data_IF_034460201251
#
_entry.id   IF_034460201251
#
_cell.length_a   1.000
_cell.length_b   1.000
_cell.length_c   1.000
_cell.angle_alpha   90.00
_cell.angle_beta   90.00
_cell.angle_gamma   90.00
#
_symmetry.space_group_name_H-M   'P 1'
#
loop_
_entity.id
_entity.type
_entity.pdbx_description
1 polymer ?
#
# COMPACT_ATOMS: atom_id res chain seq x y z
N UNK A 1 5.82 11.19 11.76
CA UNK A 1 4.91 10.52 10.29
C UNK A 1 3.98 8.97 10.36
N UNK A 2 3.50 8.53 10.25
CA UNK A 2 3.44 7.42 9.86
C UNK A 2 3.14 7.11 8.47
N UNK A 3 3.43 6.00 7.64
CA UNK A 3 3.19 5.78 6.71
C UNK A 3 2.89 4.08 7.11
N UNK A 4 1.90 3.40 5.80
CA UNK A 4 1.04 2.51 5.89
C UNK A 4 1.48 2.08 4.32
N UNK A 5 1.65 0.56 3.80
CA UNK A 5 2.45 -0.10 2.60
C UNK A 5 1.21 -0.46 2.73
N UNK A 6 0.24 -1.12 1.54
CA UNK A 6 -0.83 -1.95 1.29
C UNK A 6 -0.33 -2.67 0.16
N UNK A 7 -0.10 -3.89 0.43
CA UNK A 7 -0.29 -4.78 -0.64
C UNK A 7 -1.75 -4.86 -1.38
N UNK A 8 -1.92 -4.91 -3.10
CA UNK A 8 -3.52 -5.27 -3.57
C UNK A 8 -3.99 -6.83 -2.46
N UNK A 9 -5.26 -7.74 -2.75
CA UNK A 9 -5.65 -7.97 -2.65
C UNK A 9 -5.58 -9.46 -4.10
N UNK A 10 -6.02 -10.79 -3.75
CA UNK A 10 -5.75 -11.45 -4.67
C UNK A 10 -6.33 -11.47 -6.02
N UNK A 11 -5.61 -11.33 -7.14
CA UNK A 11 -6.74 -10.82 -8.80
C UNK A 11 -5.80 -12.22 -9.67
N UNK A 12 -6.15 -13.39 -8.95
CA UNK A 12 -6.34 -14.73 -9.58
C UNK A 12 -5.26 -15.08 -10.34
N UNK A 13 -5.22 -15.42 -11.62
CA UNK A 13 -4.57 -16.22 -12.59
C UNK A 13 -4.22 -14.84 -13.30
N UNK A 14 -2.75 -15.14 -13.67
CA UNK A 14 -1.90 -14.25 -14.34
C UNK A 14 -2.61 -13.78 -16.04
N UNK A 15 -3.36 -13.10 -16.21
CA UNK A 15 -3.98 -12.89 -17.17
C UNK A 15 -3.31 -11.29 -18.39
N UNK A 16 -3.39 -11.02 -19.60
CA UNK A 16 -3.19 -10.03 -20.43
C UNK A 16 -4.47 -8.96 -20.35
N UNK A 17 -4.33 -7.54 -20.19
CA UNK A 17 -3.23 -7.12 -20.14
C UNK A 17 -3.18 -6.98 -18.48
N UNK A 18 -2.42 -6.48 -17.92
CA UNK A 18 -1.77 -6.99 -16.25
C UNK A 18 -2.60 -5.61 -15.47
N UNK A 19 -2.19 -4.17 -15.91
CA UNK A 19 -3.35 -3.55 -15.36
C UNK A 19 -5.04 -3.27 -15.27
N UNK A 20 -5.16 -4.32 -16.13
CA UNK A 20 -6.68 -4.25 -16.00
C UNK A 20 -7.24 -5.72 -15.62
N UNK A 21 -6.33 -6.03 -15.32
CA UNK A 21 -6.70 -7.63 -13.98
C UNK A 21 -7.70 -6.65 -12.33
N UNK A 22 -8.40 -7.69 -12.74
CA UNK A 22 -9.61 -7.30 -11.19
C UNK A 22 -8.95 -8.43 -9.90
N UNK A 23 -9.41 -7.58 -8.70
CA UNK A 23 -9.90 -8.18 -7.28
C UNK A 23 -10.41 -9.44 -7.66
N UNK A 24 -10.53 -11.00 -7.77
CA UNK A 24 -11.31 -11.84 -7.18
C UNK A 24 -12.22 -11.65 -6.29
N UNK A 25 -13.25 -12.41 -6.37
CA UNK A 25 -13.77 -12.68 -4.21
C UNK A 25 -13.10 -12.87 -3.78
N UNK A 26 -11.82 -13.82 -3.41
CA UNK A 26 -11.24 -13.80 -2.44
C UNK A 26 -10.37 -12.48 -2.10
N UNK A 27 -9.61 -11.69 -3.47
CA UNK A 27 -9.07 -10.35 -2.89
C UNK A 27 -10.28 -9.69 -2.49
N UNK A 28 -11.46 -9.36 -3.11
CA UNK A 28 -12.10 -8.68 -1.70
C UNK A 28 -12.22 -8.53 -0.50
N UNK A 29 -12.37 -9.74 -0.30
CA UNK A 29 -12.25 -10.26 1.12
C UNK A 29 -11.68 -10.11 1.96
N UNK A 30 -10.20 -10.43 1.38
CA UNK A 30 -9.14 -9.90 2.04
C UNK A 30 -8.89 -8.06 1.96
N UNK A 31 -8.87 -7.96 1.04
CA UNK A 31 -9.06 -5.75 1.35
C UNK A 31 -9.94 -5.61 2.33
N UNK A 32 -10.95 -5.97 2.28
CA UNK A 32 -12.31 -5.75 3.07
C UNK A 32 -11.59 -5.96 4.19
N UNK A 33 -10.67 -6.95 5.01
CA UNK A 33 -10.62 -7.14 6.36
C UNK A 33 -9.55 -5.91 6.84
N UNK A 34 -8.16 -5.77 5.62
CA UNK A 34 -7.47 -5.20 5.80
C UNK A 34 -8.18 -3.47 6.05
N UNK A 35 -8.84 -3.23 5.40
CA UNK A 35 -9.47 -2.11 5.40
C UNK A 35 -10.45 -2.03 7.07
N UNK A 36 -11.17 -2.87 7.31
CA UNK A 36 -11.55 -2.62 8.58
C UNK A 36 -10.95 -2.44 9.94
N UNK A 37 -9.81 -3.31 9.31
CA UNK A 37 -8.34 -3.22 10.78
C UNK A 37 -7.80 -1.66 10.92
N UNK A 38 -7.52 -1.33 9.30
CA UNK A 38 -6.87 0.28 9.56
C UNK A 38 -8.70 1.13 9.79
N UNK A 39 -9.36 0.68 9.70
CA UNK A 39 -10.45 1.42 10.39
C UNK A 39 -10.58 1.97 12.03
N UNK A 40 -10.14 1.05 12.56
CA UNK A 40 -10.30 0.66 13.96
C UNK A 40 -9.16 1.08 14.47
N UNK A 41 -8.05 1.24 13.92
CA UNK A 41 -6.28 1.64 14.76
C UNK A 41 -5.76 2.61 13.93
N UNK A 42 -6.33 3.68 12.76
CA UNK A 42 -5.84 4.63 12.54
C UNK A 42 -6.50 5.82 11.52
N UNK A 43 -6.17 7.00 11.46
CA UNK A 43 -6.89 7.81 10.65
C UNK A 43 -6.24 8.41 9.50
N UNK A 44 -5.95 7.63 8.49
CA UNK A 44 -4.99 7.93 7.46
C UNK A 44 -5.85 9.36 6.95
N UNK A 45 -4.75 10.28 6.36
CA UNK A 45 -4.88 12.09 5.96
C UNK A 45 -4.89 11.70 4.10
N UNK A 46 -4.16 10.94 3.54
CA UNK A 46 -3.69 10.67 2.42
C UNK A 46 -3.41 9.88 2.16
N UNK A 47 -4.44 9.31 0.81
CA UNK A 47 -4.72 7.91 0.18
C UNK A 47 -3.43 7.89 -1.25
N UNK A 48 -2.18 6.92 -1.60
CA UNK A 48 -1.57 7.04 -2.44
C UNK A 48 -1.95 5.76 -3.30
N UNK A 49 -2.01 5.57 -4.62
CA UNK A 49 -2.11 4.48 -5.27
C UNK A 49 -1.83 4.30 -6.90
N UNK A 50 -1.64 2.86 -6.68
CA UNK A 50 -1.00 2.42 -8.60
C UNK A 50 -2.40 2.42 -9.16
N UNK A 51 -2.18 2.99 -10.59
CA UNK A 51 -3.53 3.19 -11.58
C UNK A 51 -3.89 1.97 -11.47
N UNK A 52 -3.45 0.63 -11.46
CA UNK A 52 -3.90 -0.51 -11.53
C UNK A 52 -4.74 -1.20 -11.20
N UNK A 53 -5.89 -1.27 -11.43
CA UNK A 53 -7.26 -1.91 -11.35
C UNK A 53 -7.57 -2.79 -9.85
N UNK A 54 -6.39 -3.79 -9.84
CA UNK A 54 -6.29 -4.37 -8.43
C UNK A 54 -6.03 -3.85 -7.28
N UNK A 55 -5.32 -2.91 -7.62
CA UNK A 55 -4.76 -1.35 -6.53
C UNK A 55 -6.13 -0.85 -6.74
N UNK A 56 -6.67 -0.27 -7.17
CA UNK A 56 -7.79 1.00 -6.98
C UNK A 56 -8.62 0.06 -6.37
N UNK A 57 -9.24 -1.22 -6.60
CA UNK A 57 -10.53 -2.08 -5.76
C UNK A 57 -10.12 -2.11 -4.68
N UNK A 58 -8.47 -2.81 -4.16
CA UNK A 58 -8.03 -2.63 -3.09
C UNK A 58 -8.26 -1.34 -1.57
N UNK A 59 -7.66 -0.12 -2.60
CA UNK A 59 -7.82 1.12 -2.12
C UNK A 59 -9.73 1.52 -2.01
N UNK A 60 -10.50 0.63 -2.79
CA UNK A 60 -12.22 0.99 -2.90
C UNK A 60 -12.49 0.74 -1.42
N UNK A 61 -12.28 -0.21 -0.73
CA UNK A 61 -12.55 -1.05 -0.12
C UNK A 61 -12.46 -0.22 1.55
N UNK A 62 -11.12 0.70 1.69
CA UNK A 62 -10.47 1.41 2.34
C UNK A 62 -11.47 2.50 2.64
N UNK A 63 -11.53 2.86 1.14
CA UNK A 63 -12.28 4.45 0.80
C UNK A 63 -13.74 4.34 1.85
N UNK A 64 -14.34 3.34 1.92
CA UNK A 64 -15.87 3.13 2.59
C UNK A 64 -15.54 3.75 3.78
N UNK A 65 -14.74 3.77 4.83
CA UNK A 65 -14.26 3.70 6.08
C UNK A 65 -13.70 5.56 5.99
N UNK A 66 -13.05 6.14 4.85
CA UNK A 66 -12.68 7.64 4.98
C UNK A 66 -12.99 8.09 3.87
N UNK A 67 -14.14 8.35 3.34
CA UNK A 67 -14.37 8.55 2.26
C UNK A 67 -14.22 10.40 1.90
N UNK A 68 -13.82 11.13 3.16
CA UNK A 68 -13.31 12.34 2.35
C UNK A 68 -11.58 12.67 2.70
N UNK A 69 -11.23 11.54 2.37
CA UNK A 69 -9.33 11.44 2.88
C UNK A 69 -8.79 11.94 1.09
N UNK A 70 -8.21 12.48 0.54
CA UNK A 70 -8.21 12.54 -0.66
C UNK A 70 -6.96 11.67 -1.06
N UNK A 71 -6.78 11.43 -2.49
CA UNK A 71 -6.15 10.57 -3.03
C UNK A 71 -5.71 10.69 -4.10
N UNK A 72 -4.36 10.20 -3.97
CA UNK A 72 -3.54 10.52 -5.48
C UNK A 72 -3.07 9.66 -6.20
N UNK A 73 -3.46 9.34 -7.29
CA UNK A 73 -3.54 7.93 -8.34
C UNK A 73 -1.34 8.34 -9.05
N UNK A 74 -0.76 7.46 -8.52
CA UNK A 74 0.75 7.36 -8.68
C UNK A 74 1.35 6.78 -9.67
N UNK A 75 1.56 7.54 -11.18
CA UNK A 75 2.22 6.25 -12.27
C UNK A 75 3.67 4.96 -11.17
N UNK A 76 4.08 5.84 -10.80
CA UNK A 76 5.27 5.48 -10.27
C UNK A 76 5.52 4.27 -9.25
N UNK A 77 4.53 4.04 -8.97
CA UNK A 77 4.27 2.47 -8.31
C UNK A 77 3.71 1.37 -8.49
N UNK A 78 3.86 1.39 -9.87
CA UNK A 78 3.55 0.52 -10.44
C UNK A 78 4.53 -0.96 -10.67
N UNK A 79 4.16 -2.30 -11.08
CA UNK A 79 5.10 -3.18 -10.01
C UNK A 79 6.45 -3.04 -10.49
N UNK A 80 6.73 -2.60 -11.49
CA UNK A 80 8.24 -2.78 -12.27
C UNK A 80 9.03 -1.71 -11.79
N UNK A 81 8.44 -0.25 -11.37
CA UNK A 81 9.19 0.81 -10.91
C UNK A 81 10.42 0.47 -10.66
N UNK A 82 10.95 1.99 -10.15
CA UNK A 82 12.19 2.12 -9.98
C UNK A 82 11.86 2.46 -8.23
N UNK A 83 12.24 1.82 -6.88
CA UNK A 83 11.41 2.06 -5.88
C UNK A 83 12.59 3.04 -4.89
N UNK A 84 13.56 3.51 -5.47
CA UNK A 84 14.08 4.46 -4.93
C UNK A 84 13.91 5.91 -5.38
N UNK A 85 13.58 6.06 -6.74
CA UNK A 85 12.36 7.15 -6.96
C UNK A 85 11.29 7.42 -6.56
N UNK A 86 10.73 6.02 -6.23
CA UNK A 86 9.03 5.90 -5.72
C UNK A 86 9.13 6.78 -4.23
N UNK A 87 10.22 6.73 -3.71
CA UNK A 87 10.94 6.99 -2.31
C UNK A 87 10.65 8.50 -2.01
N UNK A 88 11.75 8.88 -3.00
CA UNK A 88 11.92 10.27 -3.10
C UNK A 88 10.83 10.87 -3.62
N UNK A 89 9.70 10.85 -4.57
CA UNK A 89 8.14 11.55 -4.89
C UNK A 89 7.70 10.93 -3.47
N UNK A 90 7.19 10.13 -3.01
CA UNK A 90 6.54 10.30 -1.74
C UNK A 90 6.76 11.02 -0.75
N UNK A 91 8.05 11.23 -0.45
CA UNK A 91 8.79 11.97 0.36
C UNK A 91 8.47 13.00 0.27
N UNK A 92 7.98 13.85 -1.04
CA UNK A 92 7.62 15.29 -1.26
C UNK A 92 6.23 15.42 -0.95
N UNK A 93 4.92 14.62 -0.91
CA UNK A 93 3.88 14.42 -0.29
C UNK A 93 3.52 15.07 1.10
N UNK A 94 2.69 15.49 1.32
CA UNK A 94 2.48 16.22 2.83
C UNK A 94 1.36 15.42 3.38
N UNK A 95 1.43 14.86 4.72
CA UNK A 95 0.12 13.86 5.32
C UNK A 95 0.82 13.31 6.47
N UNK A 96 0.07 13.30 7.81
CA UNK A 96 0.75 12.92 8.87
C UNK A 96 0.69 11.22 9.07
N UNK A 97 -0.17 10.54 8.17
CA UNK A 97 -0.84 9.15 8.00
C UNK A 97 -1.12 8.67 6.85
N UNK A 98 0.00 8.72 6.00
CA UNK A 98 -0.43 8.26 4.67
C UNK A 98 -0.75 6.81 4.40
N UNK A 99 -1.54 6.09 3.77
CA UNK A 99 -2.19 4.86 3.09
C UNK A 99 -1.20 4.99 1.52
N UNK A 100 -0.15 3.89 1.10
CA UNK A 100 0.05 3.91 -0.14
C UNK A 100 -0.45 1.74 -0.73
N UNK A 101 -1.03 1.60 -1.21
CA UNK A 101 -1.46 0.54 -2.10
C UNK A 101 -0.72 0.33 -3.28
N UNK A 102 0.07 -0.46 -3.39
CA UNK A 102 0.74 -0.79 -4.20
C UNK A 102 0.49 -2.64 -4.66
N UNK A 103 1.64 -2.95 -5.31
CA UNK A 103 2.53 -3.95 -5.56
C UNK A 103 3.54 -4.67 -5.25
N UNK A 104 3.83 -6.23 -4.82
CA UNK A 104 4.89 -6.96 -5.09
C UNK A 104 6.02 -6.98 -6.84
N UNK A 105 6.75 -6.21 -6.92
CA UNK A 105 7.80 -6.32 -6.08
C UNK A 105 8.28 -5.11 -5.50
N UNK A 106 8.03 -3.91 -6.17
CA UNK A 106 8.03 -2.49 -5.30
C UNK A 106 7.77 -2.74 -4.17
N UNK A 107 6.64 -2.77 -3.68
CA UNK A 107 6.79 -2.67 -2.27
C UNK A 107 7.29 -3.03 -1.13
N UNK A 108 7.99 -3.97 -1.26
CA UNK A 108 9.12 -5.13 -0.85
C UNK A 108 10.58 -3.97 -0.65
N UNK A 109 10.32 -3.42 -1.52
CA UNK A 109 11.76 -2.49 -1.92
C UNK A 109 11.30 -1.52 -1.57
N UNK A 110 10.47 -0.53 -1.59
CA UNK A 110 10.28 0.70 -0.70
C UNK A 110 10.43 0.21 0.63
N UNK A 111 9.88 -0.65 1.38
CA UNK A 111 10.25 -1.12 2.45
C UNK A 111 11.29 -0.86 3.37
N UNK A 112 11.93 -2.16 2.52
CA UNK A 112 13.98 -2.19 3.06
C UNK A 112 14.19 -1.15 2.53
N UNK A 113 14.04 0.18 1.87
CA UNK A 113 14.55 1.54 1.64
C UNK A 113 14.81 2.31 2.74
N UNK A 114 13.28 2.25 2.90
CA UNK A 114 13.07 3.33 4.46
C UNK A 114 13.52 2.64 5.84
N UNK A 115 13.59 1.29 5.38
CA UNK A 115 13.88 0.75 7.28
C UNK A 115 15.28 -0.12 7.45
N UNK A 116 16.44 -0.11 6.49
CA UNK A 116 17.40 -0.92 6.35
C UNK A 116 17.29 -2.51 5.97
N UNK A 117 15.53 -3.13 6.72
CA UNK A 117 15.56 -4.14 6.92
C UNK A 117 15.97 -5.04 6.12
N UNK A 118 16.19 -6.41 6.04
CA UNK A 118 16.16 -7.42 5.06
C UNK A 118 14.95 -7.11 3.96
N UNK A 119 14.98 -7.04 2.75
CA UNK A 119 13.70 -7.65 1.64
C UNK A 119 12.99 -8.79 2.09
N UNK A 120 12.06 -8.53 2.63
CA UNK A 120 10.50 -9.58 3.07
C UNK A 120 9.63 -9.03 1.78
N UNK A 121 8.63 -10.20 1.43
CA UNK A 121 7.81 -10.15 0.53
C UNK A 121 6.38 -9.85 1.55
N UNK A 122 5.60 -9.32 0.67
CA UNK A 122 4.37 -8.75 1.44
C UNK A 122 3.20 -9.96 0.91
N UNK A 123 2.30 -10.27 1.64
CA UNK A 123 1.58 -11.23 1.27
C UNK A 123 0.10 -10.69 0.95
N UNK A 124 -0.95 -11.01 0.37
CA UNK A 124 -2.11 -10.63 -0.41
C UNK A 124 -2.90 -9.36 0.56
N UNK A 125 -3.35 -7.97 0.26
CA UNK A 125 -3.79 -7.33 1.67
C UNK A 125 -2.63 -6.87 2.38
N UNK A 126 -2.12 -7.46 2.48
CA UNK A 126 -0.80 -7.12 4.24
C UNK A 126 -0.87 -5.69 4.19
N UNK A 127 -0.71 -5.21 5.50
CA UNK A 127 -0.41 -4.12 5.61
C UNK A 127 0.35 -3.69 6.81
N UNK A 128 1.30 -2.83 6.50
CA UNK A 128 2.54 -2.55 7.27
C UNK A 128 2.96 -1.03 7.43
N UNK A 129 2.61 -0.97 8.81
CA UNK A 129 3.11 0.48 9.59
C UNK A 129 4.38 1.03 10.11
N UNK A 130 4.95 2.11 8.98
CA UNK A 130 6.03 2.73 9.16
C UNK A 130 6.10 3.39 10.15
N UNK A 131 6.69 3.95 11.30
CA UNK A 131 7.09 4.89 11.96
C UNK A 131 8.19 6.11 11.49
N UNK A 132 8.27 7.25 11.64
CA UNK A 132 9.68 7.85 10.83
C UNK A 132 9.34 9.93 11.16
N UNK A 133 10.27 10.11 11.72
CA UNK A 133 10.46 11.42 11.45
C UNK A 133 9.96 12.17 10.25
N UNK A 134 10.81 12.00 8.79
CA UNK A 134 10.59 11.96 7.63
C UNK A 134 9.88 10.48 6.82
N UNK A 135 9.98 10.84 5.51
CA UNK A 135 9.59 9.78 4.82
C UNK A 135 11.21 9.90 4.03
N UNK A 136 12.21 9.51 4.20
CA UNK A 136 13.30 9.51 3.66
C UNK A 136 14.28 7.62 4.07
N UNK A 137 15.03 7.43 2.74
CA UNK A 137 15.98 6.45 3.28
C UNK A 137 16.22 5.77 4.70
N UNK A 138 16.27 4.62 5.11
CA UNK A 138 16.63 4.52 6.22
C UNK A 138 16.35 4.87 7.85
N UNK A 139 15.30 6.07 8.00
CA UNK A 139 14.85 6.51 8.73
C UNK A 139 13.23 6.02 9.61
N UNK A 140 12.69 5.07 8.65
CA UNK A 140 11.36 4.18 9.44
C UNK A 140 11.67 3.04 10.02
N UNK A 141 10.84 2.73 11.24
CA UNK A 141 10.60 1.59 11.90
C UNK A 141 9.26 1.15 11.90
N UNK A 142 9.12 -0.51 11.47
CA UNK A 142 8.03 -0.98 11.49
C UNK A 142 7.67 -1.11 12.72
N UNK A 143 6.33 -0.59 12.58
CA UNK A 143 5.79 -1.05 14.37
C UNK A 143 4.32 -1.99 14.45
N UNK A 144 3.86 -2.16 13.36
CA UNK A 144 2.58 -3.07 13.35
C UNK A 144 2.15 -3.63 11.50
N UNK A 145 1.81 -4.85 11.84
CA UNK A 145 1.17 -5.27 10.77
C UNK A 145 0.55 -5.94 10.57
N UNK A 146 -0.60 -6.05 9.51
CA UNK A 146 -1.98 -7.03 9.82
C UNK A 146 -1.85 -8.02 8.37
N UNK A 147 -2.15 -9.24 8.05
CA UNK A 147 -2.70 -9.84 7.57
C UNK A 147 -4.01 -10.69 7.33
N UNK A 148 -4.59 -10.73 6.36
CA UNK A 148 -5.87 -11.32 6.17
C UNK A 148 -5.97 -12.66 6.80
N UNK A 149 -6.80 -13.48 7.02
CA UNK A 149 -7.32 -14.22 7.39
C UNK A 149 -7.65 -15.39 6.38
N UNK A 150 -8.23 -14.29 5.29
CA UNK A 150 -8.84 -15.58 4.11
C UNK A 150 -7.51 -16.12 3.28
#
# INVERSE_FOLDING_TARGET
MQLILVRHGDAGAYTLPDHERNLSALGQAQASQTAAWLAENFEPDHFIVSPYNRAQQTLAQIQQFFPHVPVTTYEGITPDNDADIAVDALGELVGDCMVVVCHMNIIAKIAHILTDDPLEGFALAEARVYDMGILAPSLAAEIKRFVSSC
#
